data_IF_069692762408
#
_entry.id   IF_069692762408
#
_cell.length_a   1.000
_cell.length_b   1.000
_cell.length_c   1.000
_cell.angle_alpha   90.00
_cell.angle_beta   90.00
_cell.angle_gamma   90.00
#
_symmetry.space_group_name_H-M   'P 1'
#
loop_
_entity.id
_entity.type
_entity.pdbx_description
1 polymer ?
#
# COMPACT_ATOMS: atom_id res chain seq x y z
N UNK A 1 13.19 78.62 -29.15
CA UNK A 1 14.42 77.96 -29.62
C UNK A 1 14.86 76.95 -28.09
N UNK A 2 14.93 75.92 -28.36
CA UNK A 2 14.41 74.83 -28.34
C UNK A 2 14.53 73.29 -27.53
N UNK A 3 13.65 72.36 -27.95
CA UNK A 3 13.25 71.03 -27.82
C UNK A 3 13.87 70.35 -26.29
N UNK A 4 12.41 69.58 -25.89
CA UNK A 4 12.30 68.49 -25.98
C UNK A 4 12.99 66.76 -25.12
N UNK A 5 12.65 66.75 -24.10
CA UNK A 5 12.55 65.17 -23.57
C UNK A 5 12.24 64.66 -23.21
N UNK A 6 11.08 64.36 -22.97
CA UNK A 6 10.30 63.60 -22.23
C UNK A 6 10.80 62.13 -22.03
N UNK A 7 11.47 61.74 -21.04
CA UNK A 7 11.79 59.86 -20.92
C UNK A 7 11.11 59.21 -20.38
N UNK A 8 10.29 58.30 -21.35
CA UNK A 8 8.95 57.27 -20.72
C UNK A 8 9.79 56.32 -20.24
N UNK A 9 9.70 55.84 -19.00
CA UNK A 9 10.35 54.95 -17.94
C UNK A 9 9.30 53.47 -18.12
N UNK A 10 9.30 52.70 -19.19
CA UNK A 10 8.34 51.52 -19.28
C UNK A 10 8.84 50.44 -18.14
N UNK A 11 8.23 50.88 -16.90
CA UNK A 11 8.24 49.53 -15.48
C UNK A 11 8.09 48.11 -16.19
N UNK A 12 8.26 47.25 -17.05
CA UNK A 12 8.15 45.93 -17.08
C UNK A 12 8.01 44.97 -15.85
N UNK A 13 6.41 45.06 -15.76
CA UNK A 13 5.95 43.93 -14.68
C UNK A 13 6.32 42.65 -14.96
N UNK A 14 7.56 41.99 -14.14
CA UNK A 14 7.78 40.71 -14.19
C UNK A 14 6.31 39.30 -13.71
N UNK A 15 5.58 39.30 -14.70
CA UNK A 15 5.12 38.24 -14.18
C UNK A 15 5.77 36.86 -13.33
N UNK A 16 5.76 36.83 -12.66
CA UNK A 16 6.50 35.18 -12.13
C UNK A 16 5.30 34.15 -12.32
N UNK A 17 5.48 33.83 -13.28
CA UNK A 17 4.26 32.10 -13.55
C UNK A 17 5.30 31.23 -12.30
N UNK A 18 4.84 31.40 -10.95
CA UNK A 18 4.69 30.21 -10.38
C UNK A 18 4.59 28.79 -11.06
N UNK A 19 5.41 27.98 -11.36
CA UNK A 19 4.74 26.97 -11.87
C UNK A 19 4.08 26.40 -10.08
N UNK A 20 3.28 25.94 -10.10
CA UNK A 20 2.45 24.97 -9.14
C UNK A 20 3.17 23.70 -9.48
N UNK A 21 4.32 22.70 -8.53
CA UNK A 21 4.03 21.36 -8.82
C UNK A 21 3.00 21.08 -8.31
N UNK A 22 2.37 20.33 -8.78
CA UNK A 22 1.24 19.68 -8.02
C UNK A 22 1.68 18.42 -7.43
N UNK A 23 1.91 18.70 -6.02
CA UNK A 23 2.55 17.93 -4.95
C UNK A 23 1.37 16.85 -4.35
N UNK A 24 0.33 16.52 -4.88
CA UNK A 24 -0.92 15.63 -4.59
C UNK A 24 -0.01 14.35 -5.44
N UNK A 25 -0.45 13.51 -4.16
CA UNK A 25 -0.18 12.28 -4.97
C UNK A 25 -0.82 11.27 -5.18
N UNK A 26 -0.71 10.85 -6.09
CA UNK A 26 -1.30 10.00 -7.15
C UNK A 26 -2.74 9.34 -6.22
N UNK A 27 -3.70 9.17 -7.23
CA UNK A 27 -4.91 8.70 -6.51
C UNK A 27 -4.70 7.47 -5.97
N UNK A 28 -3.88 6.13 -6.80
CA UNK A 28 -3.43 5.09 -6.55
C UNK A 28 -2.31 4.90 -5.85
N UNK A 29 -1.73 4.61 -4.52
CA UNK A 29 -0.37 4.09 -4.09
C UNK A 29 -0.50 2.68 -3.92
N UNK A 30 1.05 2.44 -3.76
CA UNK A 30 1.46 0.94 -2.96
C UNK A 30 2.15 1.06 -2.31
N UNK A 31 2.09 0.65 -0.45
CA UNK A 31 3.00 1.39 0.63
C UNK A 31 2.93 -0.03 1.30
N UNK A 32 3.93 0.18 2.63
CA UNK A 32 3.50 -0.56 3.42
C UNK A 32 4.40 -0.77 4.54
N UNK A 33 4.90 -1.76 5.36
CA UNK A 33 5.14 -1.64 7.25
C UNK A 33 5.82 -2.73 7.16
N UNK A 34 6.84 -3.18 8.01
CA UNK A 34 7.73 -4.17 8.91
C UNK A 34 6.58 -3.92 10.13
N UNK A 35 5.37 -5.01 10.52
CA UNK A 35 5.16 -5.15 12.14
C UNK A 35 6.17 -6.13 12.83
N UNK A 36 5.69 -5.94 13.85
CA UNK A 36 6.52 -7.00 15.45
C UNK A 36 6.18 -8.44 14.36
N UNK A 37 4.97 -8.49 13.98
CA UNK A 37 4.74 -9.96 13.58
C UNK A 37 4.61 -10.43 12.04
N UNK A 38 4.79 -9.39 11.12
CA UNK A 38 5.26 -9.77 10.11
C UNK A 38 5.31 -8.43 8.98
N UNK A 39 5.09 -8.82 7.89
CA UNK A 39 5.28 -7.33 6.46
C UNK A 39 3.64 -7.13 6.13
N UNK A 40 3.42 -6.22 6.19
CA UNK A 40 1.76 -5.78 5.60
C UNK A 40 2.20 -4.31 4.60
N UNK A 41 2.00 -5.12 3.35
CA UNK A 41 1.80 -4.53 2.56
C UNK A 41 0.54 -3.87 1.47
N UNK A 42 0.36 -2.52 1.21
CA UNK A 42 -0.72 -1.91 0.96
C UNK A 42 -0.93 -1.40 -0.10
N UNK A 43 -2.04 -1.26 -0.89
CA UNK A 43 -2.80 -0.39 -1.80
C UNK A 43 -3.67 0.38 -1.49
N UNK A 44 -4.00 1.25 -1.80
CA UNK A 44 -4.58 2.06 -1.49
C UNK A 44 -5.43 3.25 -2.77
N UNK A 45 -6.70 3.43 -3.16
CA UNK A 45 -6.82 4.69 -4.02
C UNK A 45 -8.35 5.42 -3.11
N UNK A 46 -7.75 6.25 -3.50
CA UNK A 46 -8.58 7.71 -2.92
C UNK A 46 -9.09 8.77 -4.10
N UNK A 47 -10.64 8.59 -4.33
CA UNK A 47 -11.68 8.88 -5.53
C UNK A 47 -12.88 9.67 -4.84
N UNK A 48 -13.16 11.02 -4.85
CA UNK A 48 -14.40 11.29 -4.56
C UNK A 48 -15.13 11.27 -3.30
N UNK A 49 -13.82 11.44 -2.63
CA UNK A 49 -14.50 11.09 -0.88
C UNK A 49 -14.46 9.35 -1.02
N UNK A 50 -14.23 8.42 -1.35
CA UNK A 50 -13.94 7.24 -1.62
C UNK A 50 -12.25 7.12 -1.06
N UNK A 51 -12.49 6.20 -0.23
CA UNK A 51 -10.90 5.47 0.76
C UNK A 51 -11.04 4.05 -0.28
N UNK A 52 -10.31 3.23 -1.00
CA UNK A 52 -10.46 1.83 -0.86
C UNK A 52 -9.09 1.77 -0.52
N UNK A 53 -9.07 0.54 0.15
CA UNK A 53 -7.83 -0.32 1.04
C UNK A 53 -7.60 -1.26 0.44
N UNK A 54 -6.24 -2.06 0.13
CA UNK A 54 -6.60 -3.93 0.42
C UNK A 54 -5.21 -3.55 0.84
N UNK A 55 -4.95 -4.18 1.91
CA UNK A 55 -4.03 -4.75 2.90
C UNK A 55 -3.60 -6.58 2.37
N UNK A 56 -2.14 -6.79 2.61
CA UNK A 56 -1.95 -8.21 2.39
C UNK A 56 -0.80 -8.31 3.80
N UNK A 57 -0.82 -9.31 5.01
CA UNK A 57 -0.48 -8.93 5.82
C UNK A 57 0.04 -10.82 5.40
N UNK A 58 1.53 -11.02 5.64
CA UNK A 58 2.49 -11.57 5.61
C UNK A 58 3.36 -12.16 6.92
N UNK A 59 3.26 -13.25 7.93
CA UNK A 59 3.66 -13.18 9.18
C UNK A 59 5.52 -13.88 9.11
N UNK A 60 6.14 -13.32 9.98
CA UNK A 60 7.44 -13.53 9.93
C UNK A 60 8.15 -15.00 10.35
N UNK A 61 6.86 -15.58 10.90
CA UNK A 61 7.31 -16.86 11.13
C UNK A 61 6.15 -17.53 11.54
N UNK A 62 5.27 -18.03 12.61
CA UNK A 62 3.84 -18.53 12.23
C UNK A 62 2.98 -17.93 12.17
N UNK A 63 1.76 -18.37 11.71
CA UNK A 63 0.62 -18.17 10.93
C UNK A 63 0.37 -17.69 9.68
N UNK A 64 -1.02 -17.38 9.36
CA UNK A 64 -1.53 -18.02 8.24
C UNK A 64 -1.52 -16.44 7.16
N UNK A 65 -0.86 -16.24 6.25
CA UNK A 65 -1.23 -14.89 4.99
C UNK A 65 -2.25 -14.68 5.51
N UNK A 66 -2.69 -13.25 5.53
CA UNK A 66 -4.11 -12.59 5.30
C UNK A 66 -4.36 -11.91 4.23
N UNK A 67 -5.64 -11.42 3.67
CA UNK A 67 -5.82 -10.25 3.25
C UNK A 67 -6.81 -9.58 3.75
N UNK A 68 -7.02 -7.95 3.06
CA UNK A 68 -8.42 -7.43 4.25
C UNK A 68 -8.08 -6.38 3.07
N UNK A 69 -9.80 -5.91 2.74
CA UNK A 69 -10.22 -4.87 2.11
C UNK A 69 -10.60 -4.44 3.35
N UNK A 70 -10.68 -2.40 2.95
CA UNK A 70 -11.76 -1.45 3.32
C UNK A 70 -12.18 -0.57 2.60
N UNK A 71 -13.65 -0.11 2.61
CA UNK A 71 -13.70 0.88 1.81
C UNK A 71 -14.20 2.21 3.14
N UNK A 72 -14.00 3.14 2.88
CA UNK A 72 -14.86 4.66 2.98
C UNK A 72 -15.78 4.82 2.16
N UNK A 73 -16.74 6.02 2.56
CA UNK A 73 -17.41 6.67 1.84
C UNK A 73 -17.67 7.84 3.04
N UNK A 74 -17.24 9.16 1.95
CA UNK A 74 -17.09 10.22 2.69
C UNK A 74 -16.85 10.04 4.22
N UNK A 75 -15.57 9.74 4.62
CA UNK A 75 -15.03 9.27 5.74
C UNK A 75 -15.52 8.17 6.68
N UNK A 76 -17.03 7.60 6.40
CA UNK A 76 -17.43 6.61 7.03
C UNK A 76 -17.24 5.32 6.53
N UNK A 77 -16.68 4.12 7.30
CA UNK A 77 -16.16 3.27 7.17
C UNK A 77 -17.97 2.14 6.80
N UNK A 78 -17.40 1.44 5.30
CA UNK A 78 -18.47 1.21 4.92
C UNK A 78 -18.75 -0.28 4.54
N UNK A 79 -17.06 -0.88 4.21
CA UNK A 79 -16.76 -1.92 4.63
C UNK A 79 -15.89 -2.63 4.87
N UNK A 80 -15.92 -3.81 6.12
CA UNK A 80 -14.40 -4.43 6.06
C UNK A 80 -14.86 -5.95 5.11
N UNK A 81 -13.44 -6.17 5.01
CA UNK A 81 -13.37 -7.88 4.72
C UNK A 81 -12.01 -8.31 4.62
N UNK A 82 -12.18 -9.47 5.40
CA UNK A 82 -11.20 -10.14 5.94
C UNK A 82 -10.65 -11.91 5.01
N UNK A 83 -9.57 -11.99 4.07
CA UNK A 83 -9.46 -13.64 4.15
C UNK A 83 -8.34 -13.96 5.07
N UNK A 84 -8.52 -15.19 5.71
CA UNK A 84 -7.45 -15.25 6.48
C UNK A 84 -7.43 -17.20 5.52
N UNK A 85 -5.76 -16.74 5.06
CA UNK A 85 -5.09 -18.08 4.13
C UNK A 85 -4.73 -19.18 5.61
N UNK A 86 -5.62 -19.81 6.22
CA UNK A 86 -5.49 -20.73 6.70
C UNK A 86 -5.63 -22.32 6.52
N UNK A 87 -5.92 -22.91 7.41
CA UNK A 87 -6.52 -24.24 7.08
C UNK A 87 -7.31 -24.68 8.43
N UNK A 88 -8.49 -24.79 8.04
CA UNK A 88 -9.21 -24.31 7.48
C UNK A 88 -9.05 -23.12 7.19
N UNK A 89 -9.45 -22.15 6.04
CA UNK A 89 -9.38 -21.01 5.59
C UNK A 89 -10.55 -20.47 5.79
N UNK A 90 -10.15 -18.95 6.45
CA UNK A 90 -11.59 -17.90 6.90
C UNK A 90 -11.81 -16.71 6.27
N UNK A 91 -12.89 -16.51 5.75
CA UNK A 91 -13.82 -15.74 5.32
C UNK A 91 -14.27 -14.48 6.32
N UNK A 92 -14.19 -13.48 6.43
CA UNK A 92 -14.83 -12.70 7.19
C UNK A 92 -15.52 -10.77 6.34
N UNK A 93 -16.58 -10.90 6.50
CA UNK A 93 -17.27 -9.72 6.15
C UNK A 93 -18.53 -8.50 7.13
N UNK A 94 -17.95 -7.54 7.28
CA UNK A 94 -18.91 -6.71 7.67
C UNK A 94 -19.44 -5.53 6.43
N UNK A 95 -20.71 -5.45 6.73
CA UNK A 95 -20.99 -3.92 5.95
C UNK A 95 -21.75 -2.92 6.85
N UNK A 96 -21.08 -1.51 6.67
CA UNK A 96 -22.21 -0.34 7.62
C UNK A 96 -22.86 0.26 6.82
N UNK A 97 -23.96 0.93 7.21
CA UNK A 97 -24.99 1.85 6.07
C UNK A 97 -24.30 3.58 6.28
N UNK A 98 -25.14 4.35 5.72
CA UNK A 98 -24.41 5.63 5.70
C UNK A 98 -24.34 6.12 7.14
N UNK A 99 -25.17 5.85 8.15
CA UNK A 99 -25.13 6.23 9.55
C UNK A 99 -23.51 5.82 9.89
N UNK A 100 -23.05 4.73 9.64
CA UNK A 100 -22.15 4.15 10.16
C UNK A 100 -22.29 2.91 11.01
N UNK A 101 -23.45 2.11 11.06
CA UNK A 101 -24.43 1.21 11.43
C UNK A 101 -23.88 -0.01 10.71
N UNK A 102 -23.69 -1.14 11.38
CA UNK A 102 -23.74 -2.69 11.22
C UNK A 102 -25.03 -3.39 10.47
N UNK A 103 -24.90 -2.85 8.54
CA UNK A 103 -26.05 -3.52 8.35
C UNK A 103 -25.64 -5.06 8.22
N UNK A 104 -24.94 -5.45 7.90
CA UNK A 104 -24.62 -6.95 7.58
C UNK A 104 -23.03 -7.43 8.14
N UNK A 105 -23.35 -8.45 8.70
CA UNK A 105 -21.81 -9.55 9.17
C UNK A 105 -22.11 -11.17 8.87
N UNK A 106 -21.23 -11.34 8.60
CA UNK A 106 -20.56 -12.80 8.33
C UNK A 106 -19.16 -13.35 8.77
N UNK A 107 -19.29 -14.48 8.89
CA UNK A 107 -17.84 -14.90 9.35
C UNK A 107 -18.22 -16.08 8.60
N UNK A 108 -17.32 -17.28 7.64
CA UNK A 108 -17.31 -18.16 7.45
C UNK A 108 -16.29 -18.88 7.52
N UNK A 109 -16.59 -20.09 7.90
CA UNK A 109 -15.00 -20.97 8.42
C UNK A 109 -14.94 -22.79 7.81
N UNK A 110 -14.74 -23.01 6.98
CA UNK A 110 -14.74 -24.15 6.77
C UNK A 110 -16.00 -24.66 6.28
N UNK A 111 -17.01 -23.55 5.57
CA UNK A 111 -17.68 -23.46 4.84
C UNK A 111 -18.95 -22.87 5.66
N UNK A 112 -18.88 -22.99 7.41
CA UNK A 112 -19.84 -23.04 8.15
C UNK A 112 -19.83 -21.14 8.81
N UNK A 113 -21.05 -20.55 8.53
CA UNK A 113 -21.41 -19.69 8.47
C UNK A 113 -21.49 -18.93 9.77
N UNK A 114 -21.48 -18.00 10.77
CA UNK A 114 -21.32 -17.99 12.09
C UNK A 114 -21.51 -15.90 11.79
N UNK A 115 -22.30 -15.53 13.06
CA UNK A 115 -22.49 -14.12 13.23
C UNK A 115 -20.90 -13.84 13.95
N UNK A 116 -20.68 -12.57 13.86
CA UNK A 116 -19.83 -11.71 14.82
C UNK A 116 -20.40 -11.25 15.56
N UNK A 117 -19.26 -11.44 16.74
CA UNK A 117 -19.91 -10.98 18.35
C UNK A 117 -19.54 -9.48 18.02
N UNK A 118 -20.47 -8.01 18.52
CA UNK A 118 -20.08 -6.76 19.27
C UNK A 118 -18.70 -6.31 19.19
N UNK A 119 -18.22 -7.77 20.21
CA UNK A 119 -16.83 -7.21 20.08
C UNK A 119 -15.34 -7.46 19.13
N UNK A 120 -16.02 -8.51 18.54
CA UNK A 120 -15.24 -8.84 17.04
C UNK A 120 -15.39 -7.86 16.09
N UNK A 121 -16.46 -7.22 15.73
CA UNK A 121 -17.13 -5.75 15.14
C UNK A 121 -16.28 -4.78 15.44
N UNK A 122 -16.17 -4.45 16.91
CA UNK A 122 -15.38 -3.07 17.50
C UNK A 122 -13.70 -3.50 17.25
N UNK A 123 -13.49 -4.72 17.22
CA UNK A 123 -11.84 -4.60 17.31
C UNK A 123 -11.50 -4.86 15.74
N UNK A 124 -12.43 -5.41 14.51
CA UNK A 124 -12.33 -4.62 13.23
C UNK A 124 -12.37 -3.52 12.72
N UNK A 125 -13.36 -2.67 13.52
CA UNK A 125 -13.36 -1.24 12.92
C UNK A 125 -12.46 -0.50 13.26
N UNK A 126 -11.97 -1.22 14.81
CA UNK A 126 -10.36 -0.28 14.97
C UNK A 126 -9.28 -1.31 14.50
N UNK A 127 -8.83 -2.34 13.89
CA UNK A 127 -8.06 -2.13 12.89
C UNK A 127 -8.08 -1.34 11.48
N UNK A 128 -9.14 -1.38 10.99
CA UNK A 128 -9.56 -0.66 9.94
C UNK A 128 -9.27 0.59 10.29
N UNK A 129 -9.49 1.61 11.30
CA UNK A 129 -8.97 2.58 11.21
C UNK A 129 -7.60 2.47 11.07
N UNK A 130 -7.12 2.10 12.04
CA UNK A 130 -5.44 1.93 12.41
C UNK A 130 -4.77 1.76 11.01
N UNK A 131 -4.87 0.80 10.37
CA UNK A 131 -4.70 0.59 8.94
C UNK A 131 -4.52 1.66 8.29
N UNK A 132 -5.90 2.43 8.05
CA UNK A 132 -6.18 3.49 7.50
C UNK A 132 -5.04 4.99 8.00
N UNK A 133 -5.02 5.23 9.04
CA UNK A 133 -3.76 6.09 9.69
C UNK A 133 -2.46 5.71 9.66
N UNK A 134 -2.14 4.42 9.52
CA UNK A 134 -1.18 4.28 8.94
C UNK A 134 -0.54 4.53 7.32
N UNK A 135 -1.67 3.96 6.79
CA UNK A 135 -1.84 4.43 5.17
C UNK A 135 -1.88 6.12 5.17
N UNK A 136 -2.18 6.71 5.77
CA UNK A 136 -1.87 8.68 5.43
C UNK A 136 -0.83 8.72 5.73
N UNK A 137 0.11 8.62 6.50
CA UNK A 137 1.39 8.07 7.38
C UNK A 137 2.65 7.93 6.14
N UNK A 138 1.61 7.11 5.91
CA UNK A 138 3.28 6.16 4.62
C UNK A 138 3.04 6.81 3.56
N UNK A 139 1.67 7.45 2.86
CA UNK A 139 1.30 8.40 1.71
C UNK A 139 1.64 9.75 2.03
N UNK A 140 2.09 10.12 2.95
CA UNK A 140 2.83 11.70 3.15
C UNK A 140 4.17 11.64 3.51
N UNK A 141 4.93 10.42 3.76
CA UNK A 141 6.05 9.73 4.16
C UNK A 141 6.75 9.87 2.59
N UNK A 142 5.80 9.53 1.60
CA UNK A 142 6.48 8.76 -0.26
C UNK A 142 6.92 7.35 0.52
N UNK A 143 6.38 6.68 1.12
CA UNK A 143 6.81 5.36 1.07
C UNK A 143 5.97 4.72 0.22
N UNK A 144 6.96 4.16 -0.35
CA UNK A 144 6.60 3.52 -2.17
C UNK A 144 6.61 1.68 -1.78
N UNK A 145 5.94 0.75 -2.11
CA UNK A 145 6.06 -0.69 -1.73
C UNK A 145 6.49 -1.03 -3.75
N UNK A 146 7.86 -1.13 -3.81
CA UNK A 146 8.23 -2.49 -4.64
C UNK A 146 8.26 -3.85 -4.70
N UNK A 147 7.58 -4.87 -5.69
CA UNK A 147 7.70 -5.68 -5.47
C UNK A 147 8.09 -6.53 -6.30
N UNK A 148 8.91 -8.12 -6.46
CA UNK A 148 8.93 -8.87 -7.84
C UNK A 148 9.67 -10.22 -7.97
N UNK A 149 10.27 -10.15 -8.82
CA UNK A 149 11.38 -11.71 -8.74
C UNK A 149 12.45 -11.57 -8.80
N UNK A 150 13.29 -12.46 -7.58
CA UNK A 150 14.89 -11.51 -7.72
C UNK A 150 15.57 -12.04 -8.99
N UNK A 151 16.59 -11.59 -9.41
CA UNK A 151 17.59 -12.35 -10.40
C UNK A 151 18.94 -12.54 -9.92
N UNK A 152 19.62 -13.75 -10.33
CA UNK A 152 20.87 -13.81 -10.03
C UNK A 152 22.15 -12.54 -10.30
N UNK A 153 21.73 -11.88 -11.08
CA UNK A 153 22.60 -10.37 -11.42
C UNK A 153 22.01 -9.32 -10.10
N UNK A 154 21.20 -9.68 -9.32
CA UNK A 154 20.40 -8.75 -8.59
C UNK A 154 19.80 -7.69 -8.80
N UNK A 155 18.78 -7.53 -9.62
CA UNK A 155 18.31 -7.11 -10.43
C UNK A 155 16.81 -7.79 -9.96
N UNK A 156 15.76 -7.01 -10.28
CA UNK A 156 14.24 -7.13 -9.67
C UNK A 156 13.15 -7.10 -10.98
N UNK A 157 12.75 -8.18 -11.86
CA UNK A 157 11.51 -7.81 -12.78
C UNK A 157 10.67 -7.57 -11.88
N UNK A 158 10.09 -6.42 -11.76
CA UNK A 158 9.10 -6.12 -11.11
C UNK A 158 7.60 -6.71 -11.63
N UNK A 159 6.45 -6.47 -10.49
CA UNK A 159 5.20 -6.97 -10.56
C UNK A 159 4.36 -6.49 -11.82
N UNK A 160 4.87 -5.21 -12.62
CA UNK A 160 4.67 -4.04 -13.26
C UNK A 160 5.23 -4.49 -14.64
N UNK A 161 6.29 -5.45 -14.62
CA UNK A 161 7.08 -6.06 -15.55
C UNK A 161 8.51 -5.03 -16.08
N UNK A 162 8.84 -4.47 -15.47
CA UNK A 162 9.76 -3.35 -15.23
C UNK A 162 11.29 -4.36 -14.56
N UNK A 163 12.52 -4.44 -15.01
CA UNK A 163 13.95 -4.48 -14.58
C UNK A 163 14.61 -3.61 -13.85
N UNK A 164 14.85 -3.44 -12.63
CA UNK A 164 15.27 -2.66 -12.02
C UNK A 164 16.52 -2.78 -10.99
N UNK A 165 17.10 -2.28 -10.25
CA UNK A 165 18.44 -2.78 -9.80
C UNK A 165 18.06 -2.04 -8.19
N UNK A 166 17.48 -2.83 -6.97
CA UNK A 166 17.24 -1.96 -5.76
C UNK A 166 18.07 -1.58 -5.35
N UNK A 167 18.26 -0.44 -4.50
CA UNK A 167 19.26 0.21 -3.70
C UNK A 167 19.12 -0.50 -2.52
N UNK A 168 19.35 -1.70 -2.11
CA UNK A 168 19.51 -2.32 -0.93
C UNK A 168 20.46 -2.42 -0.22
N UNK A 169 20.72 -2.43 0.91
CA UNK A 169 22.00 -2.59 2.00
C UNK A 169 22.49 -4.11 1.78
N UNK A 170 24.01 -3.80 2.59
CA UNK A 170 24.73 -5.43 2.42
C UNK A 170 24.04 -6.61 3.19
N UNK A 171 23.04 -6.25 4.34
CA UNK A 171 22.96 -7.28 5.25
C UNK A 171 21.22 -7.93 4.35
N UNK A 172 20.61 -6.77 3.75
CA UNK A 172 19.62 -7.26 2.72
C UNK A 172 19.89 -8.05 1.41
N UNK A 173 21.04 -7.68 0.67
CA UNK A 173 21.32 -8.43 -0.25
C UNK A 173 21.51 -9.92 0.26
N UNK A 174 22.66 -10.05 1.13
CA UNK A 174 23.10 -11.17 1.49
C UNK A 174 21.61 -11.98 2.12
N UNK A 175 20.70 -11.41 2.45
CA UNK A 175 19.44 -12.16 3.25
C UNK A 175 18.79 -12.48 2.28
N UNK A 176 18.83 -12.00 0.91
CA UNK A 176 18.00 -12.09 -0.67
C UNK A 176 18.55 -13.88 -0.99
N UNK A 177 20.22 -13.50 -1.09
CA UNK A 177 20.68 -14.29 -1.89
C UNK A 177 20.97 -15.71 -1.06
N UNK A 178 21.37 -16.09 0.26
CA UNK A 178 21.11 -16.82 1.20
C UNK A 178 19.48 -17.79 1.20
N UNK A 179 17.94 -16.88 0.66
CA UNK A 179 17.42 -17.37 0.56
C UNK A 179 16.88 -17.96 -0.65
N UNK A 180 17.67 -17.25 -1.86
CA UNK A 180 17.86 -17.68 -3.00
C UNK A 180 18.50 -19.02 -3.10
N UNK A 181 19.96 -19.03 -2.42
CA UNK A 181 20.64 -20.45 -2.16
C UNK A 181 19.72 -21.94 -1.90
N UNK A 182 18.62 -21.92 -0.73
CA UNK A 182 18.33 -22.54 -0.35
C UNK A 182 16.61 -22.69 -1.03
N UNK A 183 16.69 -21.98 -2.56
CA UNK A 183 15.84 -22.29 -3.38
C UNK A 183 15.56 -22.67 -4.78
N UNK A 184 15.12 -23.77 -5.06
CA UNK A 184 15.32 -24.36 -6.75
C UNK A 184 14.46 -22.96 -7.70
N UNK A 185 13.56 -22.35 -7.07
CA UNK A 185 12.80 -21.16 -8.31
C UNK A 185 13.86 -19.85 -7.50
N UNK A 186 13.21 -18.95 -8.63
CA UNK A 186 13.31 -17.65 -8.18
C UNK A 186 12.69 -16.78 -7.04
N UNK A 187 13.18 -16.49 -6.33
CA UNK A 187 12.45 -15.76 -4.94
C UNK A 187 11.52 -14.51 -5.31
N UNK A 188 10.51 -14.53 -4.53
CA UNK A 188 9.78 -12.64 -4.56
C UNK A 188 10.62 -12.38 -3.53
N UNK A 189 10.67 -10.72 -3.99
CA UNK A 189 11.20 -9.69 -3.02
C UNK A 189 10.08 -8.89 -3.06
N UNK A 190 10.43 -7.95 -1.99
CA UNK A 190 9.21 -6.66 -1.93
C UNK A 190 9.93 -5.91 -1.02
N UNK A 191 9.79 -4.47 -0.92
CA UNK A 191 10.97 -3.61 -0.83
C UNK A 191 10.27 -2.22 -0.36
N UNK A 192 10.41 -1.46 0.35
CA UNK A 192 10.03 -0.01 0.49
C UNK A 192 11.06 1.00 0.06
N UNK A 193 10.95 1.70 -0.72
CA UNK A 193 11.44 3.06 -1.39
C UNK A 193 10.67 4.35 -0.27
N UNK A 194 11.45 5.33 -0.11
CA UNK A 194 11.28 6.45 1.06
C UNK A 194 12.46 7.24 0.41
N UNK A 195 12.15 8.89 0.49
CA UNK A 195 12.80 10.15 0.65
C UNK A 195 14.64 9.41 0.73
N UNK A 196 14.59 9.05 2.30
CA UNK A 196 15.72 8.65 3.22
C UNK A 196 16.42 6.90 2.75
N UNK A 197 15.44 6.49 1.91
CA UNK A 197 16.51 5.52 1.15
C UNK A 197 15.15 3.94 0.78
N UNK A 198 15.66 3.14 1.01
CA UNK A 198 15.09 1.77 0.39
C UNK A 198 15.50 0.65 1.48
N UNK A 199 14.81 -0.16 1.96
CA UNK A 199 14.87 -1.28 2.88
C UNK A 199 13.99 -2.08 2.32
N UNK A 200 14.35 -3.50 2.80
CA UNK A 200 13.89 -4.95 2.33
C UNK A 200 12.93 -5.14 3.21
N UNK A 201 11.50 -5.79 2.54
CA UNK A 201 10.70 -5.59 3.67
C UNK A 201 10.14 -7.26 3.87
N UNK A 202 10.42 -7.88 2.44
CA UNK A 202 9.85 -9.64 2.51
C UNK A 202 11.06 -10.37 1.44
N UNK A 203 11.24 -11.24 1.79
CA UNK A 203 11.91 -12.39 1.11
C UNK A 203 10.85 -13.87 0.74
N UNK A 204 10.45 -14.44 0.07
CA UNK A 204 9.92 -15.36 0.19
C UNK A 204 9.58 -16.31 -1.14
N UNK A 205 9.35 -17.55 -1.05
CA UNK A 205 9.13 -18.52 -2.80
C UNK A 205 7.58 -18.48 -3.19
N UNK A 206 6.70 -17.81 -3.12
CA UNK A 206 5.33 -17.47 -2.82
C UNK A 206 5.88 -16.35 -4.29
N UNK A 207 4.76 -15.92 -4.66
CA UNK A 207 4.81 -15.03 -5.65
C UNK A 207 3.71 -14.12 -5.53
N UNK A 208 4.68 -12.87 -5.00
CA UNK A 208 3.63 -11.65 -4.44
C UNK A 208 3.13 -10.86 -5.21
N UNK A 209 3.07 -11.27 -6.82
CA UNK A 209 2.41 -10.71 -7.57
C UNK A 209 1.16 -11.16 -7.90
N UNK A 210 0.61 -11.92 -7.04
CA UNK A 210 -0.42 -12.71 -7.24
C UNK A 210 -1.43 -11.71 -6.06
N UNK A 211 -1.30 -10.87 -5.43
CA UNK A 211 -1.83 -10.20 -4.65
C UNK A 211 -1.69 -8.76 -5.16
N UNK A 212 -0.91 -8.37 -5.96
CA UNK A 212 -0.87 -6.73 -6.46
C UNK A 212 -2.18 -6.64 -7.59
N UNK A 213 -3.13 -5.80 -6.66
CA UNK A 213 -4.44 -5.28 -8.21
C UNK A 213 -3.57 -4.18 -8.83
N UNK A 214 -3.98 -3.90 -10.06
CA UNK A 214 -3.68 -3.07 -10.78
C UNK A 214 -4.51 -1.85 -10.70
N UNK A 215 -3.97 -0.36 -11.23
CA UNK A 215 -4.77 0.70 -10.75
C UNK A 215 -6.71 0.50 -11.40
N UNK A 216 -6.11 -0.06 -12.17
CA UNK A 216 -7.12 -0.37 -13.35
C UNK A 216 -8.67 -1.25 -12.80
N UNK A 217 -7.98 -2.50 -12.30
CA UNK A 217 -8.46 -3.45 -11.90
C UNK A 217 -9.09 -3.15 -10.07
N UNK A 218 -8.87 -1.66 -9.46
CA UNK A 218 -8.85 -1.45 -8.00
C UNK A 218 -9.69 -0.20 -7.96
#
# INVERSE_FOLDING_TARGET
MSTWRRTLALVGVLLLTACSHDSSLPPFTASGYADNQGAMRIWRKDSNGEVHLLAAFSPWRHGNTSTSEYRWQDGQLALIELNVYGKPPEHIRARFDAQGELSFMQREIDGQKQQLSSDQVALYRYRAEQIRQTSDALRQGRVMLRQGRWHANRTVTTCEGQTVKPDLDTQALAHIERRQNHSSIEVSVAWLEAPEGSQLLLVANEDFCTWQPTEKSF
#
